data_IF_589283501222
#
_entry.id   IF_589283501222
#
_cell.length_a   1.000
_cell.length_b   1.000
_cell.length_c   1.000
_cell.angle_alpha   90.00
_cell.angle_beta   90.00
_cell.angle_gamma   90.00
#
_symmetry.space_group_name_H-M   'P 1'
#
loop_
_entity.id
_entity.type
_entity.pdbx_description
1 polymer ?
#
# COMPACT_ATOMS: atom_id res chain seq x y z
N UNK A 1 -16.88 -16.33 18.80
CA UNK A 1 -15.66 -15.73 18.75
C UNK A 1 -15.27 -15.44 17.27
N UNK A 2 -14.58 -16.77 16.14
CA UNK A 2 -13.80 -16.17 15.19
C UNK A 2 -14.48 -15.85 13.82
N UNK A 3 -15.12 -16.31 14.07
CA UNK A 3 -16.65 -15.94 12.61
C UNK A 3 -16.95 -14.62 13.07
N UNK A 4 -16.98 -13.76 14.20
CA UNK A 4 -17.20 -12.61 14.61
C UNK A 4 -15.69 -11.76 14.33
N UNK A 5 -14.78 -12.15 14.66
CA UNK A 5 -13.50 -11.45 14.29
C UNK A 5 -13.30 -11.34 12.95
N UNK A 6 -13.36 -12.55 12.14
CA UNK A 6 -12.96 -12.20 10.88
C UNK A 6 -14.14 -11.51 9.75
N UNK A 7 -15.48 -11.79 10.01
CA UNK A 7 -16.36 -10.73 9.38
C UNK A 7 -16.25 -9.21 9.72
N UNK A 8 -15.63 -8.83 10.26
CA UNK A 8 -14.91 -7.18 10.41
C UNK A 8 -13.88 -7.00 9.57
N UNK A 9 -13.44 -7.81 8.69
CA UNK A 9 -12.21 -7.28 7.71
C UNK A 9 -12.87 -7.01 6.71
N UNK A 10 -14.04 -7.90 6.05
CA UNK A 10 -14.35 -7.71 4.75
C UNK A 10 -15.47 -6.69 5.16
N UNK A 11 -15.77 -6.43 6.07
CA UNK A 11 -17.14 -5.07 6.47
C UNK A 11 -16.03 -3.53 6.48
N UNK A 12 -14.82 -3.96 7.10
CA UNK A 12 -13.97 -2.15 6.98
C UNK A 12 -13.90 -2.29 5.78
N UNK A 13 -13.13 -3.43 4.69
CA UNK A 13 -12.68 -3.38 3.33
C UNK A 13 -13.75 -2.66 2.55
N UNK A 14 -15.19 -2.96 2.47
CA UNK A 14 -16.05 -2.45 1.73
C UNK A 14 -16.71 -0.72 2.34
N UNK A 15 -16.39 -0.40 3.30
CA UNK A 15 -16.72 0.75 4.33
C UNK A 15 -15.21 1.45 3.16
N UNK A 16 -14.62 0.99 3.58
CA UNK A 16 -13.32 1.88 3.06
C UNK A 16 -13.41 2.36 1.50
N UNK A 17 -13.72 1.03 0.58
CA UNK A 17 -14.04 0.84 -0.98
C UNK A 17 -15.08 2.06 -1.25
N UNK A 18 -16.18 1.89 -0.86
CA UNK A 18 -17.15 2.94 -0.88
C UNK A 18 -16.82 4.53 -0.69
N UNK A 19 -16.08 4.72 0.39
CA UNK A 19 -15.50 5.83 0.74
C UNK A 19 -14.66 6.46 -0.31
N UNK A 20 -14.37 5.84 -0.63
CA UNK A 20 -12.76 6.04 -1.33
C UNK A 20 -13.40 6.40 -3.14
N UNK A 21 -12.53 8.00 -3.77
CA UNK A 21 -13.27 8.48 -4.44
C UNK A 21 -12.50 7.96 -6.26
N UNK A 22 -13.20 8.13 -7.07
CA UNK A 22 -12.74 8.25 -8.53
C UNK A 22 -13.63 6.66 -8.81
N UNK A 23 -12.77 5.90 -9.95
CA UNK A 23 -14.11 4.67 -10.38
C UNK A 23 -13.08 3.74 -9.79
N UNK A 24 -14.35 2.67 -9.87
CA UNK A 24 -14.03 1.09 -9.07
C UNK A 24 -12.39 0.62 -9.03
N UNK A 25 -11.96 0.45 -10.47
CA UNK A 25 -10.46 0.24 -10.41
C UNK A 25 -9.62 1.01 -9.40
N UNK A 26 -9.64 2.45 -9.29
CA UNK A 26 -9.14 3.37 -9.26
C UNK A 26 -9.23 3.30 -6.89
N UNK A 27 -10.70 3.13 -7.05
CA UNK A 27 -10.91 2.73 -5.42
C UNK A 27 -10.22 2.16 -4.73
N UNK A 28 -10.09 0.38 -5.76
CA UNK A 28 -9.54 -0.98 -5.02
C UNK A 28 -8.03 -0.23 -5.01
N UNK A 29 -7.36 -0.04 -6.31
CA UNK A 29 -5.74 0.34 -6.30
C UNK A 29 -5.31 1.37 -5.05
N UNK A 30 -6.11 2.26 -4.49
CA UNK A 30 -6.20 3.56 -3.48
C UNK A 30 -6.00 3.05 -2.34
N UNK A 31 -7.09 1.70 -1.91
CA UNK A 31 -7.22 1.03 -0.83
C UNK A 31 -6.17 0.23 -0.03
N UNK A 32 -5.40 -0.76 -1.54
CA UNK A 32 -4.41 -1.31 -1.23
C UNK A 32 -3.07 -0.59 -1.37
N UNK A 33 -2.66 0.37 -1.45
CA UNK A 33 -1.77 1.45 -1.48
C UNK A 33 -0.72 1.15 -0.22
N UNK A 34 -0.03 1.13 0.88
CA UNK A 34 0.90 1.62 1.58
C UNK A 34 0.82 2.84 1.87
N UNK A 35 0.66 2.90 3.06
CA UNK A 35 0.80 4.82 3.79
C UNK A 35 1.88 4.90 3.25
N UNK A 36 2.30 6.50 3.36
CA UNK A 36 3.04 7.06 2.52
C UNK A 36 4.04 7.21 3.23
N UNK A 37 4.39 7.08 4.96
CA UNK A 37 4.99 7.35 6.12
C UNK A 37 4.99 5.45 6.27
N UNK A 38 4.84 4.23 5.70
CA UNK A 38 5.08 2.93 6.04
C UNK A 38 6.58 3.17 5.41
N UNK A 39 7.48 3.74 5.03
CA UNK A 39 8.63 3.42 4.61
C UNK A 39 9.38 4.03 5.68
N UNK A 40 9.30 4.89 6.19
CA UNK A 40 10.52 5.58 7.27
C UNK A 40 10.25 4.38 7.92
N UNK A 41 9.26 4.40 8.57
CA UNK A 41 8.80 3.10 10.14
C UNK A 41 9.01 1.59 9.97
N UNK A 42 9.60 1.29 8.47
CA UNK A 42 10.35 0.11 8.23
C UNK A 42 11.59 0.26 8.70
N UNK A 43 11.89 1.33 8.39
CA UNK A 43 13.47 1.72 8.87
C UNK A 43 13.79 1.69 10.07
N UNK A 44 12.94 2.07 10.92
CA UNK A 44 13.36 2.18 12.49
C UNK A 44 13.23 1.02 13.40
N UNK A 45 12.31 -0.12 12.43
CA UNK A 45 11.54 -1.33 13.22
C UNK A 45 12.38 -2.34 12.09
N UNK A 46 13.09 -1.83 11.30
CA UNK A 46 14.14 -3.12 11.03
C UNK A 46 15.47 -3.07 11.62
N UNK A 47 15.37 -3.96 12.74
CA UNK A 47 16.86 -4.03 13.69
C UNK A 47 17.75 -4.68 13.00
N UNK A 48 18.85 -4.75 14.21
CA UNK A 48 19.90 -5.59 13.77
C UNK A 48 19.83 -6.99 12.35
N UNK A 49 18.83 -7.81 12.54
CA UNK A 49 18.84 -8.69 11.36
C UNK A 49 19.08 -8.25 9.87
N UNK A 50 18.38 -6.93 9.91
CA UNK A 50 18.55 -6.37 8.34
C UNK A 50 19.17 -5.46 8.16
N UNK A 51 20.27 -5.28 9.19
CA UNK A 51 22.07 -4.20 8.79
C UNK A 51 22.19 -4.59 7.70
N UNK A 52 22.53 -5.92 6.91
CA UNK A 52 23.06 -6.22 5.75
C UNK A 52 22.32 -5.92 4.52
N UNK A 53 20.89 -5.39 4.79
CA UNK A 53 20.09 -5.13 3.67
C UNK A 53 20.37 -3.65 2.94
N UNK A 54 21.14 -3.53 1.53
CA UNK A 54 20.81 -2.13 1.29
C UNK A 54 19.77 -1.77 1.32
N UNK A 55 19.75 -0.47 1.77
CA UNK A 55 18.00 0.25 1.59
C UNK A 55 18.29 0.80 0.22
N UNK A 56 17.39 0.44 -0.66
CA UNK A 56 17.42 0.87 -2.13
C UNK A 56 17.97 2.66 -2.15
N UNK A 57 18.64 3.01 -3.11
CA UNK A 57 18.73 4.72 -2.93
C UNK A 57 17.65 5.27 -2.96
N UNK A 58 17.23 6.22 -1.75
CA UNK A 58 16.53 7.56 -1.71
C UNK A 58 16.69 8.08 -3.20
N UNK A 59 16.40 8.04 -4.24
CA UNK A 59 16.29 8.87 -5.15
C UNK A 59 15.31 9.59 -5.10
N UNK A 60 14.64 10.58 -4.91
CA UNK A 60 14.09 12.05 -4.54
C UNK A 60 12.68 11.34 -5.01
N UNK A 61 12.33 10.62 -4.45
CA UNK A 61 10.33 10.75 -4.63
C UNK A 61 9.95 10.48 -5.93
N UNK A 62 10.63 9.33 -6.84
CA UNK A 62 10.11 9.25 -7.69
C UNK A 62 9.22 8.15 -7.72
N UNK A 63 7.90 8.53 -7.85
CA UNK A 63 6.69 7.41 -7.35
C UNK A 63 7.46 6.37 -7.99
N UNK A 64 6.97 5.27 -7.35
CA UNK A 64 7.65 3.78 -7.56
C UNK A 64 6.73 3.72 -8.68
N UNK A 65 7.11 3.08 -10.18
CA UNK A 65 6.34 3.18 -11.22
C UNK A 65 5.75 1.69 -11.01
N UNK A 66 4.85 1.49 -9.90
CA UNK A 66 4.38 -0.02 -9.59
C UNK A 66 2.85 0.60 -10.40
N UNK A 67 2.37 -0.63 -11.38
CA UNK A 67 1.31 -0.69 -12.34
C UNK A 67 1.05 0.25 -12.87
N UNK A 68 1.39 1.37 -12.21
CA UNK A 68 0.92 2.80 -12.70
C UNK A 68 1.32 3.05 -14.18
N UNK A 69 2.49 2.55 -14.37
CA UNK A 69 3.67 2.60 -15.50
C UNK A 69 3.12 1.97 -16.79
N UNK A 70 2.40 0.50 -16.57
CA UNK A 70 2.06 -0.16 -17.39
C UNK A 70 0.64 -0.13 -17.85
N UNK A 71 -0.07 1.14 -17.09
CA UNK A 71 -1.46 1.86 -17.51
C UNK A 71 -1.54 2.99 -18.19
N UNK A 72 -0.38 3.16 -17.96
CA UNK A 72 -0.29 4.81 -18.71
C UNK A 72 1.02 4.35 -20.15
N UNK A 73 1.24 3.41 -20.41
CA UNK A 73 1.66 3.01 -21.57
C UNK A 73 1.02 2.23 -22.50
N UNK A 74 -0.34 2.08 -22.78
CA UNK A 74 -1.28 1.64 -23.08
C UNK A 74 -1.90 2.62 -23.78
N UNK A 75 -2.28 3.41 -23.90
CA UNK A 75 -2.91 4.83 -24.14
C UNK A 75 -2.09 5.44 -25.37
#
# INVERSE_FOLDING_TARGET
>A
MIIFCIIWIPIVAVIKIVKAEGNLCQRIVSCCRPAANWGPYLASNRGERYSHVVDPKKEKDHEIPTVSAFVYSQQ
#
